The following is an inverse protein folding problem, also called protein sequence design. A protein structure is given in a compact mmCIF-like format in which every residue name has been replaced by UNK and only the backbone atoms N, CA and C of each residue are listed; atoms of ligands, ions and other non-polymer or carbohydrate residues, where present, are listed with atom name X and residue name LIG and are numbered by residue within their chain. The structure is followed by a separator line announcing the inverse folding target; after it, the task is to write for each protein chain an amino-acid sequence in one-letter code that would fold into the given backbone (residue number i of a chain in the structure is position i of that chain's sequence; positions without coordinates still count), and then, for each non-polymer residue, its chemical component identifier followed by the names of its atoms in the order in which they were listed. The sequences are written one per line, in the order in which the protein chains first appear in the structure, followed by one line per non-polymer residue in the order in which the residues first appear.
data_IF_195868498667
#
_entry.id   IF_195868498667
#
_cell.length_a   1.000
_cell.length_b   1.000
_cell.length_c   1.000
_cell.angle_alpha   90.00
_cell.angle_beta   90.00
_cell.angle_gamma   90.00
#
_symmetry.space_group_name_H-M   'P 1'
#
loop_
_entity.id
_entity.type
_entity.pdbx_description
1 polymer ?
#
# COMPACT_ATOMS: atom_id res chain seq x y z
N UNK A 1 3.12 -3.55 -3.06
CA UNK A 1 4.08 -3.10 -4.19
C UNK A 1 3.69 -1.52 -4.72
N UNK A 2 3.84 -0.34 -4.21
CA UNK A 2 3.36 0.83 -3.98
C UNK A 2 4.00 1.71 -3.76
N UNK A 3 5.40 1.92 -4.47
CA UNK A 3 6.17 2.79 -4.04
C UNK A 3 6.67 3.85 -5.38
N UNK A 4 7.09 3.00 -6.15
CA UNK A 4 7.03 3.90 -7.70
C UNK A 4 5.54 4.59 -8.44
N UNK A 5 4.57 4.37 -7.67
CA UNK A 5 2.97 4.73 -7.99
C UNK A 5 3.18 6.45 -7.38
N UNK A 6 3.55 6.61 -5.93
CA UNK A 6 2.88 7.28 -5.26
C UNK A 6 3.37 9.03 -5.59
N UNK A 7 4.80 9.17 -6.67
CA UNK A 7 4.93 10.44 -7.47
C UNK A 7 4.29 10.82 -8.40
N UNK A 8 3.51 9.99 -9.36
CA UNK A 8 2.61 9.67 -9.92
C UNK A 8 1.02 9.95 -9.61
N UNK A 9 0.66 9.23 -9.10
CA UNK A 9 -0.90 9.03 -8.76
C UNK A 9 -1.89 10.31 -7.69
N UNK A 10 -1.12 11.33 -7.71
CA UNK A 10 -1.38 12.74 -7.01
C UNK A 10 -2.05 13.58 -7.87
N UNK A 11 -3.38 13.04 -8.41
CA UNK A 11 -3.96 13.43 -9.96
C UNK A 11 -4.08 14.77 -9.44
N UNK A 12 -3.88 15.18 -11.06
CA UNK A 12 -3.74 17.03 -11.51
C UNK A 12 -5.42 17.34 -11.69
N UNK A 13 -5.92 18.74 -11.09
CA UNK A 13 -7.19 18.66 -10.54
C UNK A 13 -8.45 18.47 -11.83
N UNK A 14 -8.05 18.21 -13.17
CA UNK A 14 -9.03 17.63 -14.52
C UNK A 14 -9.65 16.05 -14.12
N UNK A 15 -8.63 15.41 -13.42
CA UNK A 15 -8.89 13.87 -13.64
C UNK A 15 -9.89 13.78 -12.44
N UNK A 16 -10.08 14.52 -11.28
CA UNK A 16 -11.11 14.34 -10.33
C UNK A 16 -12.64 14.67 -10.92
N UNK A 17 -12.78 15.68 -11.95
CA UNK A 17 -13.89 16.07 -12.39
C UNK A 17 -14.93 15.06 -12.77
N UNK A 18 -14.09 14.10 -12.91
CA UNK A 18 -14.77 13.12 -13.38
C UNK A 18 -15.85 12.15 -12.51
N UNK A 19 -16.71 12.09 -12.28
CA UNK A 19 -17.99 11.43 -10.61
C UNK A 19 -17.58 10.12 -10.80
N UNK A 20 -17.53 9.78 -12.41
CA UNK A 20 -17.45 7.89 -11.60
C UNK A 20 -16.19 7.56 -11.57
N UNK A 21 -14.48 8.01 -12.00
CA UNK A 21 -13.34 7.90 -11.25
C UNK A 21 -13.75 8.34 -9.76
N UNK A 22 -14.17 9.50 -9.31
CA UNK A 22 -14.30 9.77 -7.83
C UNK A 22 -14.68 8.54 -7.41
N UNK A 23 -15.92 7.91 -7.98
CA UNK A 23 -17.03 6.98 -7.26
C UNK A 23 -15.85 5.87 -6.96
N UNK A 24 -15.18 5.58 -8.17
CA UNK A 24 -14.27 4.16 -8.20
C UNK A 24 -13.63 4.41 -7.17
N UNK A 25 -12.58 5.38 -6.74
CA UNK A 25 -11.91 5.84 -5.48
C UNK A 25 -12.37 5.86 -4.54
N UNK A 26 -13.41 6.05 -4.25
CA UNK A 26 -14.37 6.32 -2.91
C UNK A 26 -14.46 4.51 -2.34
N UNK A 27 -15.12 3.53 -3.94
CA UNK A 27 -15.41 2.15 -3.36
C UNK A 27 -13.91 1.81 -3.15
N UNK A 28 -12.90 1.73 -3.90
CA UNK A 28 -11.75 1.44 -3.57
C UNK A 28 -11.23 1.98 -2.46
N UNK A 29 -10.69 2.93 -2.09
CA UNK A 29 -10.47 3.72 -0.27
C UNK A 29 -11.18 2.62 0.75
N UNK A 30 -12.68 2.07 0.57
CA UNK A 30 -13.31 1.99 1.80
C UNK A 30 -13.33 -0.10 1.79
N UNK A 31 -12.68 -0.84 0.40
CA UNK A 31 -12.45 -1.50 0.58
C UNK A 31 -11.15 -1.79 1.15
N UNK A 32 -10.32 -1.34 0.28
CA UNK A 32 -9.03 -1.29 0.65
C UNK A 32 -8.99 -1.32 2.16
N UNK A 33 -9.42 -0.11 3.18
CA UNK A 33 -9.59 0.44 4.36
C UNK A 33 -9.83 -1.06 5.39
N UNK A 34 -11.12 -1.29 5.11
CA UNK A 34 -11.75 -2.64 5.52
C UNK A 34 -10.62 -4.15 5.67
N UNK A 35 -10.21 -3.92 4.21
CA UNK A 35 -9.28 -5.17 3.88
C UNK A 35 -7.95 -5.08 5.19
N UNK A 36 -7.64 -3.79 4.71
CA UNK A 36 -6.47 -3.37 6.10
C UNK A 36 -6.82 -4.24 7.67
N UNK A 37 -8.13 -3.85 8.19
CA UNK A 37 -8.25 -4.13 9.31
C UNK A 37 -8.59 -5.56 9.78
N UNK A 38 -9.24 -6.18 8.75
CA UNK A 38 -10.00 -8.09 8.22
C UNK A 38 -8.07 -8.31 8.62
N UNK A 39 -7.23 -8.10 7.71
CA UNK A 39 -6.10 -8.90 7.38
C UNK A 39 -4.86 -8.96 8.56
N UNK A 40 -5.12 -7.88 9.12
CA UNK A 40 -4.29 -7.37 10.21
C UNK A 40 -5.04 -8.17 11.58
N UNK A 41 -5.88 -8.10 11.76
CA UNK A 41 -6.44 -9.12 12.59
C UNK A 41 -6.64 -10.59 12.35
N UNK A 42 -6.58 -10.93 11.10
CA UNK A 42 -6.30 -12.42 10.57
C UNK A 42 -4.89 -12.79 11.11
N UNK A 43 -4.28 -11.79 10.14
CA UNK A 43 -2.59 -12.18 10.47
C UNK A 43 -2.44 -12.04 11.77
N UNK A 44 -2.53 -11.86 12.64
CA UNK A 44 -2.21 -11.47 13.82
C UNK A 44 -3.20 -12.93 14.48
N UNK A 45 -4.21 -13.37 14.56
CA UNK A 45 -4.62 -14.50 14.99
C UNK A 45 -4.09 -15.49 14.00
N UNK A 46 -3.73 -15.65 13.13
CA UNK A 46 -3.15 -16.72 12.42
C UNK A 46 -1.26 -17.08 12.15
N UNK A 47 -1.04 -16.49 13.06
CA UNK A 47 0.28 -16.23 13.44
C UNK A 47 1.21 -15.74 11.49
N UNK A 48 0.43 -15.00 10.46
CA UNK A 48 1.13 -14.78 9.48
C UNK A 48 1.52 -13.81 8.95
N UNK A 49 2.68 -13.85 8.70
CA UNK A 49 3.36 -12.63 8.62
C UNK A 49 3.34 -12.07 6.97
N UNK A 50 3.47 -12.62 6.28
CA UNK A 50 2.63 -12.30 5.03
C UNK A 50 1.85 -11.49 5.12
N UNK A 51 0.34 -12.16 5.39
CA UNK A 51 -0.98 -11.56 5.89
C UNK A 51 -0.84 -9.87 6.29
N UNK A 52 0.25 -9.73 7.43
CA UNK A 52 0.64 -8.67 7.92
C UNK A 52 1.25 -7.58 7.63
N UNK A 53 2.29 -7.93 6.14
CA UNK A 53 2.71 -7.44 5.24
C UNK A 53 1.84 -7.33 4.16
N UNK A 54 1.08 -7.77 3.48
CA UNK A 54 -0.11 -7.49 2.71
C UNK A 54 -1.19 -6.40 3.29
N UNK A 55 -1.61 -6.61 4.24
CA UNK A 55 -2.44 -5.71 5.42
C UNK A 55 -1.90 -4.10 5.03
N UNK A 56 -0.30 -3.96 5.21
CA UNK A 56 0.19 -2.65 5.06
C UNK A 56 0.26 -2.15 3.31
N UNK A 57 0.01 -3.01 2.71
CA UNK A 57 -0.38 -2.33 1.13
C UNK A 57 -1.53 -2.12 1.28
N UNK A 58 -3.05 -2.75 1.31
CA UNK A 58 -3.98 -2.33 1.53
C UNK A 58 -4.11 -0.87 2.58
N UNK A 59 -3.47 -0.67 3.53
CA UNK A 59 -3.13 0.61 4.36
C UNK A 59 -2.78 1.90 3.50
N UNK A 60 -1.75 0.99 2.58
CA UNK A 60 -0.62 2.27 1.79
C UNK A 60 -1.85 2.98 0.58
N UNK A 61 -2.13 1.87 0.01
CA UNK A 61 -3.51 1.98 -0.91
C UNK A 61 -4.90 2.86 -0.56
N UNK A 62 -5.41 2.29 0.55
CA UNK A 62 -6.30 3.61 1.54
C UNK A 62 -5.67 4.86 1.29
N UNK A 63 -4.58 5.00 1.84
CA UNK A 63 -4.50 6.28 2.29
C UNK A 63 -3.95 7.39 0.92
N UNK A 64 -3.49 6.51 -0.16
CA UNK A 64 -3.34 6.94 -1.72
C UNK A 64 -4.44 7.42 -2.17
N UNK A 65 -5.78 6.49 -1.80
CA UNK A 65 -7.30 7.14 -2.56
C UNK A 65 -7.60 8.11 -1.51
N UNK A 66 -7.15 8.26 -0.25
CA UNK A 66 -8.08 9.01 0.75
C UNK A 66 -7.12 10.66 0.07
N UNK A 67 -5.91 10.45 -0.13
CA UNK A 67 -5.17 11.87 -0.74
C UNK A 67 -5.97 12.34 -2.09
N UNK A 68 -5.82 11.18 -3.07
CA UNK A 68 -6.61 11.71 -4.38
C UNK A 68 -7.48 12.51 -3.95
N UNK A 69 -8.54 12.00 -3.41
CA UNK A 69 -10.20 12.23 -3.04
C UNK A 69 -10.18 13.55 -2.30
N UNK A 70 -9.28 13.91 -1.08
CA UNK A 70 -9.11 14.61 -0.03
C UNK A 70 -8.12 16.21 0.05
N UNK A 71 -7.21 15.55 -1.46
CA UNK A 71 -6.16 16.45 -1.28
C UNK A 71 -5.73 17.26 -2.49
N UNK A 72 -6.27 16.87 -3.70
CA UNK A 72 -6.05 17.02 -5.04
C UNK A 72 -6.34 18.38 -5.26
N UNK A 73 -6.67 19.18 -4.06
CA UNK A 73 -6.83 20.84 -4.17
C UNK A 73 -6.17 21.66 -3.36
N UNK A 74 -5.45 20.82 -2.29
CA UNK A 74 -4.36 21.42 -1.68
C UNK A 74 -3.56 21.85 -2.26
N UNK A 75 -2.55 22.61 -0.87
CA UNK A 75 -1.25 23.40 -1.12
C UNK A 75 -0.16 21.97 -1.16
N UNK A 76 0.76 22.25 -1.84
CA UNK A 76 1.60 20.93 -1.95
C UNK A 76 2.65 20.56 -0.52
N UNK A 77 2.61 21.59 0.07
CA UNK A 77 3.11 21.05 1.63
C UNK A 77 2.68 20.46 2.45
N UNK A 78 0.78 20.68 2.52
CA UNK A 78 -0.67 19.55 2.92
C UNK A 78 -0.11 18.20 2.13
N UNK A 79 0.22 17.90 0.92
CA UNK A 79 0.23 16.55 0.00
C UNK A 79 1.62 16.22 0.40
N UNK A 80 3.03 16.50 0.73
CA UNK A 80 4.16 16.50 0.70
C UNK A 80 4.21 16.13 2.52
N UNK A 81 3.50 16.54 4.07
CA UNK A 81 3.40 16.65 5.22
C UNK A 81 2.21 15.03 5.08
N UNK A 82 1.26 14.71 4.53
CA UNK A 82 0.81 13.26 4.44
C UNK A 82 1.45 12.42 3.79
N UNK A 83 1.93 12.52 3.19
CA UNK A 83 3.01 11.60 2.24
C UNK A 83 4.38 11.36 3.09
N UNK A 84 5.02 12.19 3.88
CA UNK A 84 5.84 11.90 5.38
C UNK A 84 5.06 10.80 6.04
N UNK A 85 3.89 10.98 6.67
CA UNK A 85 3.19 10.32 7.92
C UNK A 85 2.54 8.93 7.00
N UNK A 86 2.29 9.03 6.15
CA UNK A 86 2.30 7.64 5.44
C UNK A 86 3.86 7.09 5.15
N UNK A 87 4.60 7.48 4.72
CA UNK A 87 6.00 6.63 4.36
C UNK A 87 6.83 6.40 5.84
N UNK A 88 6.64 6.97 7.03
CA UNK A 88 7.24 6.85 8.07
C UNK A 88 5.66 5.92 8.99
N UNK A 89 5.06 5.29 8.70
CA UNK A 89 3.90 4.35 9.47
C UNK A 89 4.63 3.05 8.60
N UNK A 90 4.20 3.00 6.51
CA UNK A 90 4.74 1.85 6.08
C UNK A 90 5.87 1.57 6.85
N UNK A 91 7.11 2.06 7.01
CA UNK A 91 8.79 1.87 7.40
C UNK A 91 8.37 1.66 9.09
N UNK A 92 7.67 1.86 9.74
CA UNK A 92 7.79 1.36 10.92
C UNK A 92 6.96 -0.15 11.07
N UNK A 93 6.03 0.20 10.09
CA UNK A 93 5.30 -1.25 10.22
C UNK A 93 6.05 -2.55 9.22
N UNK A 94 6.45 -2.00 8.21
CA UNK A 94 7.78 -3.10 7.37
C UNK A 94 8.47 -3.18 8.55
N UNK A 95 9.07 -2.82 9.46
CA UNK A 95 10.43 -3.02 10.32
C UNK A 95 10.04 -4.31 11.43
N UNK A 96 8.61 -4.02 11.54
CA UNK A 96 8.39 -4.34 12.67
C UNK A 96 7.63 -5.71 12.17
N UNK A 97 7.25 -6.26 10.36
CA UNK A 97 6.63 -7.17 10.16
C UNK A 97 8.16 -8.24 10.32
N UNK A 98 8.93 -7.58 9.45
CA UNK A 98 10.41 -7.96 9.31
C UNK A 98 11.00 -8.44 10.83
N UNK A 99 11.05 -7.62 11.66
CA UNK A 99 11.69 -8.20 12.79
C UNK A 99 10.52 -9.10 13.58
N UNK A 100 9.74 -9.25 13.48
CA UNK A 100 8.18 -10.11 13.79
C UNK A 100 8.54 -11.79 13.05
N UNK A 101 8.70 -11.26 11.58
CA UNK A 101 9.10 -12.89 10.85
C UNK A 101 10.38 -13.33 11.29
N UNK A 102 11.63 -12.57 11.93
CA UNK A 102 12.83 -12.77 12.58
C UNK A 102 12.47 -13.72 13.89
N UNK A 103 11.55 -13.16 14.33
CA UNK A 103 11.25 -13.62 15.65
C UNK A 103 10.25 -15.30 15.45
N UNK A 104 9.65 -15.07 14.68
CA UNK A 104 9.01 -16.00 14.25
C UNK A 104 9.89 -17.67 13.48
N UNK A 105 10.60 -16.97 12.79
CA UNK A 105 11.80 -18.12 12.19
C UNK A 105 12.43 -18.80 13.28
N UNK A 106 12.84 -17.76 14.60
CA UNK A 106 13.60 -18.80 16.00
C UNK A 106 12.83 -19.78 16.87
N UNK A 107 11.84 -18.84 17.12
CA UNK A 107 10.27 -19.49 17.66
C UNK A 107 9.91 -21.00 17.27
N UNK A 108 10.12 -20.82 15.87
CA UNK A 108 9.40 -22.09 14.70
C UNK A 108 7.85 -21.84 15.29
N UNK A 109 6.92 -21.06 15.36
CA UNK A 109 5.74 -21.01 15.03
C UNK A 109 5.35 -21.26 13.84
N UNK A 110 4.42 -21.94 13.12
CA UNK A 110 3.42 -22.28 11.82
C UNK A 110 2.24 -21.28 11.85
N UNK A 111 2.05 -20.86 10.82
CA UNK A 111 1.03 -20.08 10.44
C UNK A 111 -0.70 -21.32 9.93
N UNK A 112 -1.23 -20.83 10.27
CA UNK A 112 -2.90 -21.34 10.11
C UNK A 112 -3.17 -21.06 8.19
N UNK A 113 -2.48 -22.44 7.58
CA UNK A 113 -3.17 -21.54 6.69
C UNK A 113 -4.09 -21.73 5.97
N UNK A 114 -5.32 -22.29 6.83
CA UNK A 114 -6.64 -22.50 6.32
C UNK A 114 -7.46 -20.37 6.31
N UNK A 115 -7.27 -20.09 7.47
CA UNK A 115 -7.02 -18.61 7.49
C UNK A 115 -6.49 -17.95 6.47
N UNK A 116 -4.91 -18.27 6.55
CA UNK A 116 -4.07 -17.45 5.17
C UNK A 116 -4.79 -17.60 4.04
N UNK A 117 -5.57 -19.06 3.61
CA UNK A 117 -5.99 -18.73 2.18
C UNK A 117 -7.06 -18.43 1.94
N UNK A 118 -8.11 -18.35 3.36
CA UNK A 118 -9.51 -17.83 2.84
C UNK A 118 -9.08 -16.35 3.19
N UNK A 119 -8.23 -15.95 3.69
CA UNK A 119 -8.01 -13.84 4.11
C UNK A 119 -7.83 -13.63 2.93
N UNK A 120 -6.41 -14.03 2.43
CA UNK A 120 -5.77 -13.69 1.07
C UNK A 120 -6.63 -13.87 0.00
N UNK A 121 -7.82 -15.05 0.04
CA UNK A 121 -8.80 -15.03 -1.75
C UNK A 121 -9.61 -14.10 -1.17
N UNK A 122 -9.93 -13.54 -0.49
CA UNK A 122 -10.75 -12.92 0.05
C UNK A 122 -9.78 -11.09 -0.64
N UNK A 123 -8.59 -11.32 -0.15
CA UNK A 123 -7.64 -10.16 -0.43
C UNK A 123 -7.69 -9.61 -1.86
N UNK A 124 -7.02 -10.96 -2.66
CA UNK A 124 -7.25 -11.16 -4.21
C UNK A 124 -8.46 -10.65 -4.75
N UNK A 125 -9.48 -11.35 -4.40
CA UNK A 125 -10.85 -10.95 -5.05
C UNK A 125 -11.36 -9.46 -4.73
N UNK A 126 -10.63 -8.37 -3.83
CA UNK A 126 -10.98 -6.97 -3.53
C UNK A 126 -9.97 -6.32 -4.77
N UNK A 127 -8.69 -6.58 -4.26
CA UNK A 127 -7.77 -6.55 -6.06
C UNK A 127 -8.28 -5.93 -6.86
N UNK A 128 -7.94 -7.43 -7.14
CA UNK A 128 -9.04 -7.68 -8.41
C UNK A 128 -10.14 -7.12 -8.93
N UNK A 129 -11.07 -6.51 -8.25
CA UNK A 129 -12.14 -5.48 -8.21
C UNK A 129 -11.90 -4.90 -8.43
N UNK A 130 -10.95 -3.95 -7.57
CA UNK A 130 -10.53 -2.92 -7.83
C UNK A 130 -9.79 -2.47 -9.11
N UNK A 131 -8.91 -3.50 -9.59
CA UNK A 131 -7.96 -3.25 -10.63
C UNK A 131 -9.05 -3.24 -12.02
N UNK A 132 -9.63 -4.34 -12.30
CA UNK A 132 -11.31 -4.09 -13.03
C UNK A 132 -11.69 -3.12 -13.10
N UNK A 133 -12.27 -2.19 -12.21
CA UNK A 133 -13.15 -0.71 -11.86
C UNK A 133 -12.01 -0.04 -12.67
N UNK A 134 -10.82 -0.03 -12.32
CA UNK A 134 -9.62 0.71 -12.93
C UNK A 134 -8.98 0.66 -14.29
N UNK A 135 -9.86 -0.52 -14.62
CA UNK A 135 -9.04 -1.01 -16.12
C UNK A 135 -9.37 -0.16 -17.29
N UNK A 136 -10.71 0.54 -17.17
CA UNK A 136 -11.19 1.59 -18.34
C UNK A 136 -10.23 3.25 -18.31
N UNK A 137 -9.39 3.34 -17.35
CA UNK A 137 -8.42 4.27 -17.44
C UNK A 137 -6.78 3.92 -17.14
N UNK A 138 -6.81 2.88 -17.46
CA UNK A 138 -5.27 2.21 -18.16
C UNK A 138 -4.61 2.83 -19.02
N UNK A 139 -5.51 3.66 -19.81
CA UNK A 139 -4.93 4.70 -21.14
C UNK A 139 -5.25 6.37 -20.62
N UNK A 140 -5.66 6.35 -19.45
CA UNK A 140 -5.77 7.86 -19.26
C UNK A 140 -4.37 8.86 -19.22
N UNK A 141 -4.35 9.42 -18.21
CA UNK A 141 -3.14 10.33 -17.65
C UNK A 141 -2.31 9.40 -17.38
N UNK A 142 -0.75 10.18 -16.70
CA UNK A 142 0.01 9.79 -16.10
C UNK A 142 -0.65 8.90 -14.58
N UNK A 143 -1.63 10.16 -13.78
CA UNK A 143 -1.98 9.41 -12.48
C UNK A 143 -3.18 8.66 -12.40
N UNK A 144 -4.27 8.84 -13.83
CA UNK A 144 -4.75 7.49 -13.73
C UNK A 144 -4.35 6.07 -14.27
N UNK A 145 -3.07 6.15 -15.12
CA UNK A 145 -2.77 4.80 -15.37
C UNK A 145 -1.53 4.24 -14.30
N UNK A 146 -1.04 5.56 -13.70
CA UNK A 146 -0.75 5.02 -12.06
C UNK A 146 -1.51 3.97 -11.19
N UNK A 147 -2.58 4.78 -10.97
CA UNK A 147 -3.11 4.22 -10.10
C UNK A 147 -3.79 2.33 -9.77
N UNK A 148 -3.97 2.74 -12.00
CA UNK A 148 -4.27 0.94 -12.56
C UNK A 148 -3.39 0.11 -12.13
N UNK A 149 -1.83 0.55 -12.65
CA UNK A 149 -0.53 -0.48 -12.51
C UNK A 149 0.02 -0.67 -10.80
N UNK A 150 -0.52 0.28 -9.63
CA UNK A 150 -0.72 -0.16 -8.37
C UNK A 150 -1.72 -1.03 -7.97
N UNK A 151 -2.62 -1.31 -8.41
CA UNK A 151 -4.02 -2.01 -7.81
C UNK A 151 -3.57 -3.19 -8.96
N UNK A 152 -3.16 -3.53 -9.63
CA UNK A 152 -2.78 -4.33 -10.55
C UNK A 152 -1.49 -5.22 -9.55
N UNK A 153 -0.43 -4.66 -9.33
CA UNK A 153 0.64 -5.28 -8.99
C UNK A 153 0.30 -5.92 -7.48
N UNK A 154 -0.63 -5.27 -6.85
CA UNK A 154 -1.00 -5.38 -5.04
C UNK A 154 -1.95 -6.86 -5.26
N UNK A 155 -2.75 -6.75 -6.55
CA UNK A 155 -3.22 -8.68 -6.70
C UNK A 155 -2.60 -9.19 -7.22
N UNK A 156 -0.94 -8.77 -7.51
CA UNK A 156 0.07 -10.15 -7.60
C UNK A 156 0.71 -10.35 -6.52
N UNK A 157 0.64 -9.40 -5.70
CA UNK A 157 0.85 -9.61 -4.38
C UNK A 157 0.33 -10.58 -3.57
N UNK A 158 -1.26 -10.21 -3.57
CA UNK A 158 -1.77 -11.09 -2.90
C UNK A 158 -2.45 -12.86 -3.36
N UNK A 159 -1.47 -12.90 -5.06
CA UNK A 159 -1.05 -14.32 -5.18
C UNK A 159 -0.08 -14.85 -4.90
N UNK A 160 1.14 -13.84 -4.77
CA UNK A 160 1.91 -14.54 -3.37
C UNK A 160 2.09 -15.17 -2.23
N UNK A 161 0.82 -14.22 -1.59
CA UNK A 161 0.39 -14.62 -0.11
C UNK A 161 -0.34 -15.79 -0.18
N UNK A 162 -1.08 -16.10 -1.22
CA UNK A 162 -2.04 -17.47 -1.61
C UNK A 162 -1.06 -18.63 -1.54
N UNK A 163 0.44 -18.40 -2.90
CA UNK A 163 1.03 -19.15 -2.96
C UNK A 163 1.57 -19.53 -1.65
N UNK A 164 1.92 -18.73 -0.60
CA UNK A 164 2.61 -18.92 0.71
C UNK A 164 1.61 -19.08 1.30
N UNK A 165 0.21 -19.39 1.27
CA UNK A 165 -1.13 -20.17 2.30
C UNK A 165 -0.66 -21.62 1.92
N UNK A 166 -0.93 -22.07 0.49
CA UNK A 166 -0.62 -22.99 0.10
C UNK A 166 0.49 -24.22 -0.24
N UNK A 167 1.55 -23.41 0.12
CA UNK A 167 2.86 -23.74 0.61
C UNK A 167 3.14 -23.91 2.27
N UNK A 168 2.58 -23.44 2.86
CA UNK A 168 2.02 -23.86 4.32
C UNK A 168 1.59 -25.31 4.21
N UNK A 169 0.02 -25.29 3.71
CA UNK A 169 -0.46 -26.03 3.71
C UNK A 169 0.02 -27.60 3.52
N UNK A 170 0.67 -27.29 2.29
CA UNK A 170 1.25 -28.46 1.77
C UNK A 170 2.90 -29.54 2.88
N UNK A 171 3.73 -28.11 3.36
CA UNK A 171 5.10 -28.52 3.76
C UNK A 171 4.51 -28.53 5.17
N UNK A 172 3.73 -27.98 5.51
CA UNK A 172 3.25 -27.74 7.23
C UNK A 172 4.44 -26.82 8.42
N UNK A 173 5.42 -26.10 7.44
CA UNK A 173 6.52 -24.92 7.58
C UNK A 173 6.08 -23.59 7.55
N UNK A 174 6.81 -22.98 8.46
CA UNK A 174 6.50 -20.91 8.03
C UNK A 174 7.43 -21.01 6.81
N UNK A 175 7.98 -21.45 6.56
CA UNK A 175 9.41 -21.42 5.50
C UNK A 175 8.84 -20.00 4.45
N UNK A 176 7.12 -20.99 3.61
CA UNK A 176 6.31 -20.19 2.43
C UNK A 176 6.20 -18.72 3.29
N UNK A 177 5.57 -18.86 4.21
CA UNK A 177 4.69 -17.46 4.76
C UNK A 177 6.19 -16.38 5.09
N UNK A 178 7.00 -16.97 6.05
CA UNK A 178 8.45 -16.27 6.07
C UNK A 178 9.42 -15.38 4.63
N UNK A 179 9.19 -16.19 3.67
CA UNK A 179 9.79 -15.55 2.81
C UNK A 179 9.05 -14.88 2.11
N UNK A 180 7.66 -14.87 1.88
CA UNK A 180 6.97 -14.40 1.09
C UNK A 180 6.56 -12.43 1.89
N UNK A 181 6.54 -12.72 3.53
CA UNK A 181 6.98 -11.44 4.09
C UNK A 181 7.97 -10.95 3.99
N UNK A 182 8.99 -11.58 4.51
CA UNK A 182 10.64 -11.10 4.19
C UNK A 182 10.64 -9.96 2.80
N UNK A 183 10.16 -10.72 1.76
CA UNK A 183 10.05 -9.92 0.50
C UNK A 183 9.35 -8.16 0.61
N UNK A 184 7.78 -8.87 0.96
CA UNK A 184 6.79 -7.43 1.36
C UNK A 184 7.59 -6.23 2.14
N UNK A 185 8.03 -6.88 3.38
CA UNK A 185 8.67 -5.97 4.09
C UNK A 185 9.69 -5.31 3.48
N UNK A 186 10.52 -6.27 2.68
CA UNK A 186 11.67 -5.20 2.23
C UNK A 186 11.23 -4.45 0.97
N UNK A 187 10.36 -4.57 0.66
CA UNK A 187 9.48 -3.64 -0.67
C UNK A 187 9.16 -2.39 0.28
N UNK A 188 8.38 -2.83 1.11
CA UNK A 188 7.91 -1.28 2.33
C UNK A 188 8.64 -0.55 3.04
N UNK A 189 9.76 -1.57 3.20
CA UNK A 189 10.77 -0.54 4.09
C UNK A 189 11.52 0.73 3.27
N UNK A 190 12.10 -0.01 1.80
CA UNK A 190 12.78 0.45 0.90
C UNK A 190 11.53 1.53 0.12
N UNK A 191 10.45 1.36 -0.24
CA UNK A 191 9.20 2.65 0.05
C UNK A 191 9.30 3.47 0.73
N UNK A 192 8.96 3.20 1.86
CA UNK A 192 8.72 4.07 3.14
C UNK A 192 9.98 5.08 2.83
N UNK A 193 11.09 4.74 3.29
CA UNK A 193 12.37 5.59 2.83
C UNK A 193 12.22 6.39 1.48
N UNK A 194 11.92 5.83 0.43
CA UNK A 194 11.77 7.04 -0.33
C UNK A 194 10.99 7.59 -0.59
N UNK A 195 9.19 7.44 0.03
CA UNK A 195 8.50 8.43 0.54
C UNK A 195 9.10 9.16 1.39
N UNK A 196 9.37 9.41 2.55
CA UNK A 196 9.86 10.37 3.31
C UNK A 196 11.05 11.05 2.67
N UNK A 197 12.32 10.65 2.14
CA UNK A 197 12.82 11.35 1.07
C UNK A 197 12.68 12.05 0.18
N UNK A 198 11.31 11.94 -0.90
CA UNK A 198 10.95 12.78 -1.37
C UNK A 198 10.18 13.86 -1.22
N UNK A 199 9.44 13.22 0.02
CA UNK A 199 8.19 14.53 0.67
C UNK A 199 9.14 15.42 1.26
N UNK A 200 10.10 14.98 2.22
CA UNK A 200 10.99 16.08 3.05
C UNK A 200 11.85 17.05 1.79
N UNK A 201 12.63 16.48 0.72
CA UNK A 201 12.60 17.21 -0.63
C UNK A 201 12.15 18.54 -0.98
N UNK A 202 10.43 17.97 -1.25
CA UNK A 202 9.59 19.08 -1.48
C UNK A 202 8.83 20.04 -0.76
N UNK A 203 8.94 19.38 0.44
CA UNK A 203 8.88 20.60 1.51
C UNK A 203 9.81 21.35 1.21
N UNK A 204 11.29 21.26 1.75
CA UNK A 204 12.40 22.47 1.34
C UNK A 204 12.27 22.76 0.36
N UNK A 205 11.97 22.62 -0.91
CA UNK A 205 11.59 23.32 -2.08
C UNK A 205 10.61 24.30 -1.82
N UNK A 206 9.42 24.20 -1.32
CA UNK A 206 8.56 25.31 -0.94
C UNK A 206 8.38 25.57 0.32
N UNK A 207 9.14 25.52 0.98
CA UNK A 207 10.10 26.43 2.01
C UNK A 207 10.73 27.46 1.43
N UNK A 208 11.81 27.40 0.39
CA UNK A 208 12.61 28.31 -0.42
C UNK A 208 11.88 29.22 -1.57
N UNK A 209 10.95 28.22 -2.01
CA UNK A 209 9.88 29.32 -3.16
C UNK A 209 9.03 29.85 -2.65
N UNK A 210 9.12 29.80 -1.34
CA UNK A 210 8.17 30.88 0.20
C UNK A 210 8.58 32.21 0.58
N UNK A 211 10.42 31.71 0.73
CA UNK A 211 11.41 32.81 0.80
C UNK A 211 11.65 33.48 -0.04
N UNK A 212 11.91 33.09 -0.78
CA UNK A 212 12.38 33.82 -2.29
C UNK A 212 10.93 34.77 -2.97
N UNK A 213 10.18 34.70 -2.54
CA UNK A 213 8.85 35.48 -2.88
C UNK A 213 8.61 37.13 -1.92
N UNK A 214 9.56 35.78 -0.35
CA UNK A 214 8.85 37.12 0.97
C UNK A 214 9.83 38.10 0.45
N UNK A 215 11.47 37.76 0.08
CA UNK A 215 12.52 39.10 -0.50
C UNK A 215 12.44 39.36 -1.60
N UNK A 216 11.28 38.97 -2.25
CA UNK A 216 11.14 40.10 -3.79
C UNK A 216 9.61 41.17 -3.57
N UNK A 217 9.43 41.48 -2.20
CA UNK A 217 8.47 42.72 -1.59
C UNK A 217 8.94 43.59 -0.78
#
# INVERSE_FOLDING_TARGET
MSDSCCADACGTGDALNDKRWRRILWIALILNAAMFFVEMGAGVQADSRALQADALDFFGDAFNYAISLGVAGMALAWRSRAALFKGATILLFGLWVLGSALWAFFSGTTPVAETMGIVGTLALLVNVGVALMLFRYRTGDANMRSVWICSRNDAISNVAVLAAALGVAQTGSAWPDLGVAAIMAGLAITGGIQIIRQARSELQSVKKSGIAVGEAR
#
